data_IF_522415479191
#
_entry.id   IF_522415479191
#
_cell.length_a   1.000
_cell.length_b   1.000
_cell.length_c   1.000
_cell.angle_alpha   90.00
_cell.angle_beta   90.00
_cell.angle_gamma   90.00
#
_symmetry.space_group_name_H-M   'P 1'
#
loop_
_entity.id
_entity.type
_entity.pdbx_description
1 polymer ?
#
# COMPACT_ATOMS: atom_id res chain seq x y z
N UNK A 1 6.21 33.12 -39.40
CA UNK A 1 6.65 32.39 -37.96
C UNK A 1 5.36 32.63 -37.04
N UNK A 2 4.45 31.21 -36.88
CA UNK A 2 3.07 31.39 -36.10
C UNK A 2 3.35 32.17 -34.29
N UNK A 3 2.67 32.20 -33.95
CA UNK A 3 2.85 33.14 -32.35
C UNK A 3 3.31 31.61 -31.84
N UNK A 4 3.83 31.49 -31.12
CA UNK A 4 4.02 30.53 -29.81
C UNK A 4 3.28 30.57 -29.36
N UNK A 5 2.22 30.10 -28.92
CA UNK A 5 1.42 29.69 -28.02
C UNK A 5 2.05 29.52 -26.79
N UNK A 6 1.82 29.98 -25.61
CA UNK A 6 2.57 29.58 -24.20
C UNK A 6 2.01 28.80 -23.62
N UNK A 7 2.57 27.98 -24.19
CA UNK A 7 2.04 26.56 -22.73
C UNK A 7 1.74 26.67 -21.49
N UNK A 8 0.86 26.56 -20.72
CA UNK A 8 1.18 26.57 -19.63
C UNK A 8 1.98 25.97 -18.71
N UNK A 9 2.23 27.01 -17.24
CA UNK A 9 3.87 26.60 -16.68
C UNK A 9 3.52 25.07 -16.04
N UNK A 10 2.61 24.40 -15.86
CA UNK A 10 2.39 22.91 -15.52
C UNK A 10 2.62 22.07 -16.72
N UNK A 11 2.15 22.06 -17.79
CA UNK A 11 2.46 21.58 -18.95
C UNK A 11 3.91 21.75 -19.71
N UNK A 12 4.48 23.05 -19.30
CA UNK A 12 5.80 23.36 -19.46
C UNK A 12 7.02 22.08 -18.53
N UNK A 13 6.31 22.28 -17.12
CA UNK A 13 7.12 21.17 -15.90
C UNK A 13 6.91 20.34 -16.16
N UNK A 14 6.05 19.48 -16.68
CA UNK A 14 5.48 18.45 -17.13
C UNK A 14 6.37 17.54 -18.39
N UNK A 15 6.95 18.45 -19.45
CA UNK A 15 7.54 17.99 -20.54
C UNK A 15 8.96 18.07 -19.72
N UNK A 16 9.49 18.91 -19.09
CA UNK A 16 10.75 19.11 -18.41
C UNK A 16 11.35 17.17 -17.80
N UNK A 17 10.11 17.68 -16.89
CA UNK A 17 10.25 16.13 -16.08
C UNK A 17 9.80 14.55 -16.91
N UNK A 18 9.38 14.88 -18.15
CA UNK A 18 9.13 13.56 -18.70
C UNK A 18 10.52 13.77 -19.90
N UNK A 19 11.56 14.56 -19.56
CA UNK A 19 12.59 14.87 -20.72
C UNK A 19 13.63 13.85 -20.12
N UNK A 20 14.41 13.21 -21.42
CA UNK A 20 15.36 11.98 -21.54
C UNK A 20 16.54 12.68 -20.85
N UNK A 21 17.04 13.62 -20.69
CA UNK A 21 18.32 14.02 -20.52
C UNK A 21 18.08 13.89 -18.50
N UNK A 22 18.36 13.16 -17.33
CA UNK A 22 18.73 12.96 -15.88
C UNK A 22 18.61 14.97 -15.70
N UNK A 23 20.01 15.69 -16.25
CA UNK A 23 20.22 16.61 -15.18
C UNK A 23 19.02 17.70 -15.69
N UNK A 24 18.05 17.42 -16.77
CA UNK A 24 16.71 18.40 -16.99
C UNK A 24 16.03 17.84 -15.78
N UNK A 25 15.13 16.56 -16.38
CA UNK A 25 14.24 16.39 -15.05
C UNK A 25 15.10 16.73 -13.67
N UNK A 26 15.99 16.39 -12.75
CA UNK A 26 16.46 16.54 -11.89
C UNK A 26 16.47 18.46 -11.26
N UNK A 27 16.56 19.24 -12.39
CA UNK A 27 16.06 20.59 -12.06
C UNK A 27 14.79 20.99 -12.69
N UNK A 28 14.30 20.48 -13.39
CA UNK A 28 12.70 20.55 -13.53
C UNK A 28 11.85 19.75 -11.78
N UNK A 29 11.96 18.70 -11.21
CA UNK A 29 11.98 18.46 -10.24
C UNK A 29 12.26 19.30 -8.70
N UNK A 30 13.18 20.20 -8.79
CA UNK A 30 13.65 21.12 -8.00
C UNK A 30 13.10 22.41 -8.15
N UNK A 31 12.62 22.82 -9.76
CA UNK A 31 11.56 23.88 -9.75
C UNK A 31 10.47 23.40 -9.37
N UNK A 32 9.62 22.59 -9.28
CA UNK A 32 8.53 22.27 -9.10
C UNK A 32 8.05 22.37 -7.98
N UNK A 33 9.50 21.76 -6.54
CA UNK A 33 9.00 22.17 -5.60
C UNK A 33 8.50 23.76 -5.25
N UNK A 34 9.36 24.47 -5.71
CA UNK A 34 9.46 25.89 -5.59
C UNK A 34 8.61 26.40 -6.05
N UNK A 35 7.96 26.06 -7.02
CA UNK A 35 6.86 26.28 -7.93
C UNK A 35 5.20 26.00 -6.95
N UNK A 36 5.33 25.01 -6.82
CA UNK A 36 4.12 24.11 -5.06
C UNK A 36 4.22 25.31 -4.45
N UNK A 37 5.29 24.85 -3.28
CA UNK A 37 5.34 26.48 -2.71
C UNK A 37 4.53 28.20 -2.98
N UNK A 38 5.13 28.37 -3.90
CA UNK A 38 5.30 29.86 -4.52
C UNK A 38 3.82 30.06 -4.96
N UNK A 39 2.77 28.90 -5.15
CA UNK A 39 1.49 28.76 -5.82
C UNK A 39 0.62 28.48 -4.59
N UNK A 40 0.72 27.97 -4.10
CA UNK A 40 -0.01 27.42 -2.61
C UNK A 40 0.08 28.48 -1.67
N UNK A 41 0.72 29.71 -1.46
CA UNK A 41 0.96 30.50 -0.79
C UNK A 41 0.29 31.34 -0.39
N UNK A 42 -0.85 31.82 -1.57
CA UNK A 42 -2.20 32.65 -1.66
C UNK A 42 -3.08 31.56 -1.59
N UNK A 43 -4.20 32.65 -0.59
CA UNK A 43 -5.25 31.70 -0.20
C UNK A 43 -6.40 31.50 -1.57
N UNK A 44 -6.24 32.56 -2.66
CA UNK A 44 -6.74 31.94 -4.18
C UNK A 44 -6.01 31.72 -4.98
N UNK A 45 -4.66 31.07 -4.96
CA UNK A 45 -3.78 29.97 -5.32
C UNK A 45 -3.77 28.78 -5.16
N UNK A 46 -5.20 28.47 -6.03
CA UNK A 46 -4.83 26.65 -5.68
C UNK A 46 -4.58 26.31 -6.96
N UNK A 47 -4.21 25.02 -6.95
CA UNK A 47 -4.13 24.13 -8.49
C UNK A 47 -5.08 23.60 -8.40
N UNK A 48 -5.58 23.69 -10.11
CA UNK A 48 -7.13 22.70 -10.35
C UNK A 48 -6.50 21.16 -10.06
N UNK A 49 -7.46 20.42 -10.00
CA UNK A 49 -7.72 19.08 -10.25
C UNK A 49 -6.77 18.58 -11.38
N UNK A 50 -7.11 19.14 -13.01
CA UNK A 50 -6.53 18.79 -14.20
C UNK A 50 -5.25 19.58 -14.07
N UNK A 51 -4.63 20.13 -14.02
CA UNK A 51 -3.29 20.94 -13.66
C UNK A 51 -2.90 19.81 -13.00
N UNK A 52 -3.11 19.08 -11.56
CA UNK A 52 -2.08 18.55 -10.52
C UNK A 52 -2.24 16.75 -11.68
N UNK A 53 -3.32 16.30 -12.34
CA UNK A 53 -3.00 15.54 -13.58
C UNK A 53 -2.22 15.86 -14.61
N UNK A 54 -1.75 16.80 -14.42
CA UNK A 54 -0.65 17.26 -15.92
C UNK A 54 0.81 17.43 -15.09
N UNK A 55 0.71 17.95 -14.21
CA UNK A 55 2.01 17.28 -12.99
C UNK A 55 2.47 16.35 -13.20
N UNK A 56 1.14 15.25 -12.26
CA UNK A 56 1.36 13.91 -12.19
C UNK A 56 2.11 13.13 -13.44
N UNK A 57 1.51 13.28 -14.20
CA UNK A 57 2.17 12.52 -15.66
C UNK A 57 3.43 13.08 -16.12
N UNK A 58 3.56 14.13 -15.88
CA UNK A 58 5.04 14.09 -15.53
C UNK A 58 6.13 13.83 -14.75
N UNK A 59 6.07 13.54 -13.16
CA UNK A 59 6.48 13.39 -12.47
C UNK A 59 6.26 11.41 -12.60
N UNK A 60 5.01 10.45 -13.72
CA UNK A 60 5.24 9.43 -13.47
C UNK A 60 6.10 9.27 -14.82
N UNK A 61 6.72 10.16 -15.78
CA UNK A 61 7.20 9.68 -16.71
C UNK A 61 8.95 10.17 -16.44
N UNK A 62 9.09 10.88 -15.26
CA UNK A 62 10.17 11.13 -14.43
C UNK A 62 10.67 9.94 -13.73
N UNK A 63 9.70 9.39 -13.08
CA UNK A 63 10.48 8.12 -12.35
C UNK A 63 10.28 6.83 -13.26
N UNK A 64 9.75 6.70 -14.14
CA UNK A 64 9.77 5.78 -15.60
C UNK A 64 11.14 5.65 -16.38
N UNK A 65 11.57 6.99 -16.53
CA UNK A 65 12.81 7.12 -17.11
C UNK A 65 14.00 6.94 -16.24
N UNK A 66 14.08 6.72 -14.85
CA UNK A 66 14.83 6.37 -13.66
C UNK A 66 15.14 4.91 -13.69
N UNK A 67 16.42 4.42 -14.41
CA UNK A 67 16.65 3.13 -14.44
C UNK A 67 17.95 2.43 -13.21
N UNK A 68 18.33 3.13 -12.66
CA UNK A 68 18.86 2.65 -11.61
C UNK A 68 18.47 3.18 -10.08
N UNK A 69 18.79 1.78 -9.27
CA UNK A 69 17.97 1.51 -8.12
C UNK A 69 18.09 2.30 -6.99
N UNK A 70 19.07 3.30 -6.76
CA UNK A 70 19.35 3.67 -5.58
C UNK A 70 18.90 5.31 -5.97
N UNK A 71 19.28 5.70 -7.52
CA UNK A 71 18.39 6.93 -7.93
C UNK A 71 16.76 6.90 -8.13
N UNK A 72 16.39 5.71 -8.36
CA UNK A 72 14.75 5.50 -8.05
C UNK A 72 14.03 5.65 -6.68
N UNK A 73 15.24 5.60 -6.03
CA UNK A 73 14.80 5.83 -4.50
C UNK A 73 14.31 7.06 -4.17
N UNK A 74 16.03 7.53 -4.18
CA UNK A 74 15.91 8.83 -4.10
C UNK A 74 14.90 10.08 -4.49
N UNK A 75 14.73 9.90 -6.10
CA UNK A 75 13.93 10.09 -6.71
C UNK A 75 12.62 10.08 -5.90
N UNK A 76 12.13 8.91 -5.52
CA UNK A 76 10.39 8.48 -5.00
C UNK A 76 10.75 9.11 -3.35
N UNK A 77 11.60 9.17 -2.78
CA UNK A 77 11.54 9.86 -2.07
C UNK A 77 11.62 11.41 -1.91
N UNK A 78 12.15 11.98 -3.01
CA UNK A 78 11.97 13.40 -3.40
C UNK A 78 10.53 13.93 -3.78
N UNK A 79 10.17 12.22 -4.66
CA UNK A 79 8.54 12.98 -5.31
C UNK A 79 7.26 12.71 -4.25
N UNK A 80 7.54 12.16 -3.25
CA UNK A 80 6.82 11.69 -2.17
C UNK A 80 6.46 12.89 -0.84
N UNK A 81 7.90 13.41 -0.93
CA UNK A 81 8.00 14.56 -0.38
C UNK A 81 7.27 16.15 -0.84
N UNK A 82 7.12 16.15 -2.10
CA UNK A 82 6.20 17.35 -2.66
C UNK A 82 4.96 17.67 -1.87
N UNK A 83 4.49 16.78 -1.13
CA UNK A 83 2.79 16.77 -0.29
C UNK A 83 2.95 17.81 0.72
N UNK A 84 4.59 18.17 1.35
CA UNK A 84 4.81 18.84 1.97
C UNK A 84 4.90 20.34 2.06
N UNK A 85 4.98 20.15 0.77
CA UNK A 85 5.65 21.59 -0.25
C UNK A 85 4.12 22.78 -0.53
N UNK A 86 3.04 21.67 -0.26
CA UNK A 86 1.96 22.73 -0.30
C UNK A 86 1.43 23.28 1.11
N UNK A 87 0.83 24.36 0.86
CA UNK A 87 0.42 25.04 1.98
C UNK A 87 -0.55 24.94 2.66
N UNK A 88 -1.26 24.32 2.03
CA UNK A 88 -3.44 24.13 2.41
C UNK A 88 -3.73 22.56 2.13
N UNK A 89 -3.98 22.20 3.24
CA UNK A 89 -4.50 20.81 2.92
C UNK A 89 -5.54 20.12 2.19
N UNK A 90 -6.53 20.93 1.78
CA UNK A 90 -7.19 20.84 0.22
C UNK A 90 -6.24 20.52 -0.76
N UNK A 91 -4.98 21.09 -1.01
CA UNK A 91 -3.91 21.05 -1.96
C UNK A 91 -3.26 19.76 -1.91
N UNK A 92 -3.13 19.49 -0.27
CA UNK A 92 -2.17 18.34 0.15
C UNK A 92 -3.06 17.35 -0.57
N UNK A 93 -4.54 17.07 -0.03
CA UNK A 93 -5.22 16.09 -0.64
C UNK A 93 -5.24 16.20 -2.18
N UNK A 94 -5.59 17.05 -2.99
CA UNK A 94 -6.08 17.15 -4.14
C UNK A 94 -4.61 16.81 -4.74
N UNK A 95 -3.79 16.36 -4.62
CA UNK A 95 -2.44 16.50 -5.11
C UNK A 95 -1.81 14.49 -4.84
N UNK A 96 -2.99 14.01 -3.68
CA UNK A 96 -2.69 12.51 -3.26
C UNK A 96 -3.75 12.03 -4.29
N UNK A 97 -5.29 12.31 -4.29
CA UNK A 97 -6.22 12.37 -5.21
C UNK A 97 -5.80 12.28 -6.92
N UNK A 98 -5.20 13.03 -7.28
CA UNK A 98 -4.71 13.09 -8.86
C UNK A 98 -3.55 11.91 -8.91
N UNK A 99 -2.55 11.75 -7.67
CA UNK A 99 -1.89 10.59 -7.70
C UNK A 99 -2.36 9.58 -7.94
N UNK A 100 -3.53 8.66 -7.15
CA UNK A 100 -4.04 7.82 -6.76
C UNK A 100 -4.25 7.45 -8.54
N UNK A 101 -5.40 8.72 -9.09
CA UNK A 101 -6.01 8.58 -10.44
C UNK A 101 -4.85 8.65 -11.21
N UNK A 102 -3.90 9.06 -11.22
CA UNK A 102 -2.99 9.02 -12.75
C UNK A 102 -2.11 7.28 -12.59
N UNK A 103 -2.34 7.15 -11.22
CA UNK A 103 -1.61 5.54 -10.99
C UNK A 103 -2.79 4.40 -11.59
N UNK A 104 -3.59 4.51 -11.43
CA UNK A 104 -4.60 3.73 -12.07
C UNK A 104 -5.05 3.71 -13.36
N UNK A 105 -4.99 5.08 -13.93
CA UNK A 105 -5.05 5.08 -15.59
C UNK A 105 -3.59 4.42 -16.11
N UNK A 106 -2.53 4.42 -15.41
CA UNK A 106 -0.80 4.67 -16.08
C UNK A 106 -0.65 2.93 -15.87
N UNK A 107 -1.45 2.36 -15.03
CA UNK A 107 -1.11 0.96 -14.61
C UNK A 107 -1.04 -0.21 -14.83
N UNK A 108 -2.01 -0.45 -16.07
CA UNK A 108 -2.19 -1.07 -16.89
C UNK A 108 -0.77 -1.17 -18.33
N UNK A 109 -0.15 -0.13 -18.37
CA UNK A 109 0.83 0.36 -19.22
C UNK A 109 2.28 0.16 -18.61
N UNK A 110 2.06 -0.49 -16.92
CA UNK A 110 3.52 -0.37 -17.03
C UNK A 110 3.94 -1.89 -16.76
N UNK A 111 5.38 -2.07 -17.80
CA UNK A 111 5.89 -3.46 -17.37
C UNK A 111 6.24 -4.07 -16.57
N UNK A 112 6.77 -5.79 -16.45
CA UNK A 112 7.07 -6.31 -15.47
C UNK A 112 8.57 -5.74 -14.66
N UNK A 113 9.26 -4.81 -15.63
CA UNK A 113 10.57 -4.57 -15.52
C UNK A 113 10.84 -2.78 -14.58
N UNK A 114 9.50 -2.41 -14.48
CA UNK A 114 9.22 -0.92 -14.02
C UNK A 114 8.38 -1.26 -12.81
N UNK A 115 7.47 -2.10 -12.78
CA UNK A 115 6.44 -2.29 -11.48
C UNK A 115 7.27 -2.29 -10.31
N UNK A 116 8.58 -2.97 -9.96
CA UNK A 116 8.99 -2.23 -8.38
C UNK A 116 8.48 -1.11 -8.13
N UNK A 117 9.43 -0.33 -8.85
CA UNK A 117 9.97 0.91 -8.38
C UNK A 117 8.13 1.98 -8.46
N UNK A 118 7.29 1.19 -9.35
CA UNK A 118 6.30 2.23 -9.12
C UNK A 118 5.09 1.39 -7.67
N UNK A 119 6.24 -0.06 -7.28
CA UNK A 119 4.95 -0.42 -5.88
C UNK A 119 6.06 0.40 -4.53
N UNK A 120 7.18 0.33 -4.92
CA UNK A 120 8.37 1.48 -3.94
C UNK A 120 7.22 2.99 -4.00
N UNK A 121 7.44 3.74 -4.90
CA UNK A 121 6.91 5.18 -5.22
C UNK A 121 5.32 5.09 -4.84
N UNK A 122 4.51 4.12 -4.51
CA UNK A 122 3.22 4.06 -4.09
C UNK A 122 3.46 3.85 -2.33
N UNK A 123 4.25 3.32 -2.13
CA UNK A 123 4.60 3.20 -0.47
C UNK A 123 4.82 4.25 0.17
N UNK A 124 5.92 5.07 -0.81
CA UNK A 124 6.44 6.38 -0.02
C UNK A 124 5.67 7.52 -0.26
N UNK A 125 4.32 7.23 -1.02
CA UNK A 125 3.67 8.28 -1.29
C UNK A 125 2.47 8.41 -0.28
N UNK A 126 2.17 7.05 0.45
CA UNK A 126 1.18 6.60 1.37
C UNK A 126 1.80 6.77 2.63
N UNK A 127 3.12 6.47 2.92
CA UNK A 127 3.91 7.05 3.97
C UNK A 127 3.76 8.55 4.20
N UNK A 128 3.86 9.22 3.45
CA UNK A 128 4.30 11.06 3.44
C UNK A 128 2.92 11.53 3.18
N UNK A 129 1.67 10.95 2.95
CA UNK A 129 0.23 11.33 3.49
C UNK A 129 0.11 10.97 4.90
N UNK A 130 0.31 9.73 5.47
CA UNK A 130 0.34 9.07 6.80
C UNK A 130 1.35 10.45 7.59
N UNK A 131 2.32 10.77 7.06
CA UNK A 131 3.54 11.41 7.65
C UNK A 131 2.39 13.04 7.53
N UNK A 132 1.83 13.42 6.57
CA UNK A 132 0.87 14.81 6.54
C UNK A 132 0.12 14.84 7.76
N UNK A 133 -0.82 13.75 7.89
CA UNK A 133 -1.94 14.00 8.95
C UNK A 133 -0.90 13.48 10.44
N UNK A 134 -0.02 12.99 10.57
CA UNK A 134 0.58 13.10 12.04
C UNK A 134 1.47 14.14 12.11
N UNK A 135 1.88 15.19 11.42
CA UNK A 135 1.79 16.27 11.94
C UNK A 135 1.02 17.39 11.50
N UNK A 136 -0.07 17.03 11.80
CA UNK A 136 -1.86 17.63 11.94
C UNK A 136 -2.33 17.07 13.15
N UNK A 137 -1.76 16.36 14.06
CA UNK A 137 -1.70 15.69 15.40
C UNK A 137 -3.06 14.91 15.05
N UNK A 138 -2.98 13.90 14.29
CA UNK A 138 -3.71 13.09 13.73
C UNK A 138 -5.38 13.66 14.02
N UNK A 139 -5.56 14.92 13.09
CA UNK A 139 -7.32 15.57 13.26
C UNK A 139 -7.96 14.67 12.07
N UNK A 140 -9.40 14.38 13.08
CA UNK A 140 -10.52 13.73 13.02
C UNK A 140 -10.70 13.65 11.49
N UNK A 141 -11.12 15.00 11.21
CA UNK A 141 -12.16 15.77 10.06
C UNK A 141 -10.25 15.39 8.47
N UNK A 142 -9.20 15.63 8.97
CA UNK A 142 -7.87 15.47 8.11
C UNK A 142 -8.05 13.76 7.66
N UNK A 143 -8.07 12.97 8.69
CA UNK A 143 -8.06 11.39 8.84
C UNK A 143 -9.13 10.82 8.26
N UNK A 144 -10.41 11.34 8.04
CA UNK A 144 -11.64 10.86 7.20
C UNK A 144 -11.84 11.64 6.07
N UNK A 145 -11.33 12.41 5.33
CA UNK A 145 -10.85 13.07 4.13
C UNK A 145 -10.31 12.17 3.43
N UNK A 146 -8.71 11.89 4.34
CA UNK A 146 -7.38 11.07 4.18
C UNK A 146 -8.31 9.61 3.49
N UNK A 147 -8.84 8.77 4.46
CA UNK A 147 -9.71 7.67 3.99
C UNK A 147 -10.69 7.71 2.96
N UNK A 148 -11.37 8.59 2.96
CA UNK A 148 -12.55 9.21 1.85
C UNK A 148 -11.82 8.79 0.70
N UNK A 149 -10.81 9.48 0.21
CA UNK A 149 -10.46 9.51 -0.84
C UNK A 149 -9.44 8.15 -1.22
N UNK A 150 -8.42 7.69 0.10
CA UNK A 150 -8.28 6.18 0.17
C UNK A 150 -9.45 5.47 -0.59
N UNK A 151 -10.89 5.22 0.14
CA UNK A 151 -11.85 4.24 -0.34
C UNK A 151 -12.28 4.74 -1.87
N UNK A 152 -12.35 6.05 -2.25
CA UNK A 152 -13.20 6.41 -3.16
C UNK A 152 -12.10 5.85 -4.66
N UNK A 153 -10.71 6.26 -4.31
CA UNK A 153 -9.60 6.16 -5.75
C UNK A 153 -9.33 4.58 -5.53
N UNK A 154 -9.87 3.83 -4.96
CA UNK A 154 -9.01 2.51 -4.68
C UNK A 154 -9.63 1.48 -4.64
N UNK A 155 -10.59 1.60 -3.43
CA UNK A 155 -10.92 0.58 -2.48
C UNK A 155 -12.70 -0.01 -3.36
N UNK A 156 -13.24 1.17 -3.50
CA UNK A 156 -14.74 1.45 -3.76
C UNK A 156 -15.07 0.83 -4.97
N UNK A 157 -16.39 -0.28 -5.14
CA UNK A 157 -16.27 -1.27 -5.95
C UNK A 157 -16.87 -0.65 -7.04
N UNK A 158 -17.15 0.73 -7.53
CA UNK A 158 -16.97 1.79 -8.90
C UNK A 158 -15.77 2.53 -8.55
N UNK A 159 -14.23 2.07 -8.58
CA UNK A 159 -13.57 2.34 -8.48
C UNK A 159 -12.45 1.50 -9.88
N UNK A 160 -11.88 2.27 -10.67
CA UNK A 160 -11.92 1.61 -12.15
C UNK A 160 -10.02 1.27 -11.98
N UNK A 161 -9.93 1.74 -10.32
CA UNK A 161 -8.21 0.95 -10.04
C UNK A 161 -8.25 -0.70 -10.03
N UNK A 162 -6.82 -1.21 -10.91
CA UNK A 162 -6.93 -2.35 -11.07
C UNK A 162 -6.04 -3.04 -10.14
N UNK A 163 -6.66 -4.55 -10.07
CA UNK A 163 -6.17 -5.42 -8.78
C UNK A 163 -4.86 -5.23 -8.66
N UNK A 164 -3.97 -5.11 -8.82
CA UNK A 164 -2.51 -4.97 -8.81
C UNK A 164 -2.06 -3.38 -8.17
N UNK A 165 -3.17 -2.21 -8.35
CA UNK A 165 -3.14 -0.96 -7.42
C UNK A 165 -3.95 -1.72 -5.97
N UNK A 166 -5.25 -2.35 -6.02
CA UNK A 166 -6.00 -3.06 -5.19
C UNK A 166 -5.30 -3.85 -4.29
N UNK A 167 -4.25 -4.41 -4.80
CA UNK A 167 -3.69 -5.55 -3.45
C UNK A 167 -2.32 -5.01 -2.83
N UNK A 168 -1.68 -4.04 -3.60
CA UNK A 168 -0.24 -3.65 -2.79
C UNK A 168 -1.12 -2.52 -2.11
N UNK A 169 -1.90 -1.68 -2.02
CA UNK A 169 -2.33 -0.90 -1.19
C UNK A 169 -2.79 -1.33 0.35
N UNK A 170 -3.36 -3.15 -0.40
CA UNK A 170 -4.13 -2.96 1.49
C UNK A 170 -2.96 -4.18 1.61
N UNK A 171 -1.74 -4.60 1.11
CA UNK A 171 -0.67 -5.40 1.73
C UNK A 171 0.27 -4.24 2.57
N UNK A 172 0.45 -3.00 1.73
CA UNK A 172 1.27 -1.97 2.67
C UNK A 172 0.74 -1.09 3.69
N UNK A 173 -0.76 -1.07 3.78
CA UNK A 173 -1.31 0.17 4.65
C UNK A 173 -1.17 -0.52 6.21
N UNK A 174 -1.15 -1.35 6.74
CA UNK A 174 -0.58 -1.33 8.06
C UNK A 174 0.80 -1.00 8.24
N UNK A 175 1.45 -1.62 7.61
CA UNK A 175 3.05 -1.82 7.36
C UNK A 175 3.55 0.00 7.42
N UNK A 176 2.77 0.89 6.19
CA UNK A 176 3.36 2.11 6.44
C UNK A 176 2.82 3.37 7.58
N UNK A 177 1.31 2.46 8.03
CA UNK A 177 1.03 3.35 9.06
C UNK A 177 1.59 2.84 10.62
N UNK A 178 2.33 1.59 10.90
CA UNK A 178 2.91 1.46 11.78
C UNK A 178 4.33 1.99 11.88
N UNK A 179 5.05 2.39 10.96
CA UNK A 179 5.71 3.45 10.60
C UNK A 179 6.00 4.58 10.84
N UNK A 180 4.67 4.74 10.90
CA UNK A 180 4.42 6.44 11.11
C UNK A 180 3.75 7.13 12.31
N UNK A 181 2.94 5.92 12.47
CA UNK A 181 1.92 6.12 13.60
C UNK A 181 1.86 5.10 15.37
N UNK A 182 2.94 4.21 15.41
CA UNK A 182 2.36 3.19 16.44
C UNK A 182 2.51 3.61 17.82
N UNK A 183 3.49 4.61 18.18
CA UNK A 183 3.57 5.29 19.76
C UNK A 183 2.91 6.53 19.22
N UNK A 184 2.03 6.74 18.59
CA UNK A 184 1.21 8.12 18.78
C UNK A 184 -0.71 7.90 18.28
N UNK A 185 -0.74 6.66 17.96
CA UNK A 185 -2.15 6.38 17.82
C UNK A 185 -2.58 5.82 18.75
N UNK A 186 -3.87 6.00 19.15
CA UNK A 186 -5.02 5.24 20.51
C UNK A 186 -5.14 3.87 19.85
N UNK A 187 -5.85 3.06 20.27
CA UNK A 187 -6.46 1.66 19.73
C UNK A 187 -8.05 2.34 19.18
N UNK A 188 -8.61 3.49 19.32
CA UNK A 188 -10.08 4.09 18.93
C UNK A 188 -9.71 5.04 17.79
N UNK A 189 -8.01 5.57 17.29
CA UNK A 189 -7.89 5.81 15.86
C UNK A 189 -7.41 5.15 15.14
N UNK A 190 -7.12 3.70 15.90
CA UNK A 190 -6.85 2.72 15.06
C UNK A 190 -7.70 1.89 13.80
N UNK A 191 -9.09 2.14 15.00
CA UNK A 191 -9.78 1.10 14.79
C UNK A 191 -10.75 2.09 13.61
N UNK A 192 -11.27 3.27 13.54
CA UNK A 192 -11.29 4.36 12.54
C UNK A 192 -10.41 4.09 11.42
N UNK A 193 -9.15 4.34 11.60
CA UNK A 193 -8.50 4.10 10.37
C UNK A 193 -8.50 2.93 9.32
N UNK A 194 -8.62 1.96 9.97
CA UNK A 194 -9.46 0.64 9.66
C UNK A 194 -10.65 0.08 9.48
N UNK A 195 -11.67 1.45 9.78
CA UNK A 195 -13.22 0.81 9.38
C UNK A 195 -13.71 1.11 7.49
N UNK A 196 -12.84 1.66 6.70
CA UNK A 196 -13.31 1.68 5.18
C UNK A 196 -12.94 0.00 4.88
N UNK A 197 -12.03 -0.74 5.33
CA UNK A 197 -11.38 -2.09 4.97
C UNK A 197 -12.72 -3.09 5.52
N UNK A 198 -12.96 -2.67 7.01
CA UNK A 198 -14.63 -3.38 7.21
C UNK A 198 -15.50 -3.51 6.32
N UNK A 199 -15.92 -1.87 6.10
CA UNK A 199 -16.68 -1.72 5.37
C UNK A 199 -16.95 -2.24 3.88
N UNK A 200 -15.85 -2.12 3.15
CA UNK A 200 -15.37 -2.93 1.77
C UNK A 200 -15.45 -4.27 1.54
N UNK A 201 -14.69 -5.24 3.23
CA UNK A 201 -15.11 -6.58 3.53
C UNK A 201 -16.51 -7.18 3.42
N UNK A 202 -17.08 -6.19 4.13
CA UNK A 202 -18.38 -6.69 4.42
C UNK A 202 -18.94 -6.66 2.58
N UNK A 203 -18.83 -5.22 1.94
CA UNK A 203 -19.96 -4.99 0.52
C UNK A 203 -19.03 -5.83 -0.70
N UNK A 204 -17.68 -5.68 -0.51
CA UNK A 204 -17.07 -6.47 -2.06
C UNK A 204 -17.96 -7.63 -2.46
N UNK A 205 -17.92 -7.75 -3.90
CA UNK A 205 -18.06 -8.81 -4.59
C UNK A 205 -17.06 -9.68 -5.25
N UNK A 206 -15.34 -8.72 -5.03
CA UNK A 206 -14.20 -9.48 -5.47
C UNK A 206 -13.27 -10.33 -4.62
N UNK A 207 -13.58 -11.54 -4.89
CA UNK A 207 -12.80 -12.47 -3.90
C UNK A 207 -11.35 -12.50 -3.51
N UNK A 208 -10.91 -11.44 -4.36
CA UNK A 208 -9.42 -11.40 -4.06
C UNK A 208 -8.97 -10.21 -3.24
N UNK A 209 -10.33 -9.19 -3.13
CA UNK A 209 -10.09 -7.82 -2.14
C UNK A 209 -10.60 -7.97 -1.14
N UNK A 210 -11.90 -9.20 -1.20
CA UNK A 210 -12.15 -9.85 0.27
C UNK A 210 -11.01 -10.70 0.75
N UNK A 211 -10.02 -11.43 0.15
CA UNK A 211 -8.88 -12.16 0.64
C UNK A 211 -8.20 -11.13 1.13
N UNK A 212 -7.82 -10.12 0.73
CA UNK A 212 -6.34 -9.29 0.83
C UNK A 212 -6.48 -8.88 1.94
N UNK A 213 -7.86 -7.91 2.33
CA UNK A 213 -8.43 -7.21 3.75
C UNK A 213 -8.50 -8.47 4.74
N UNK A 214 -9.01 -9.66 4.21
CA UNK A 214 -9.07 -10.58 5.65
C UNK A 214 -7.39 -10.87 5.84
N UNK A 215 -6.45 -11.19 4.81
CA UNK A 215 -5.35 -11.77 5.45
C UNK A 215 -4.48 -10.40 5.91
N UNK A 216 -4.38 -9.41 5.12
CA UNK A 216 -2.68 -8.43 4.86
C UNK A 216 -3.99 -7.33 5.94
N UNK A 217 -4.95 -7.05 6.26
CA UNK A 217 -5.64 -6.06 7.43
C UNK A 217 -6.08 -6.72 8.69
N UNK A 218 -6.89 -7.73 8.63
CA UNK A 218 -7.36 -8.41 9.99
C UNK A 218 -6.75 -9.83 10.77
N UNK A 219 -6.27 -10.53 9.51
CA UNK A 219 -5.53 -11.49 9.98
C UNK A 219 -4.37 -11.08 10.68
N UNK A 220 -3.66 -10.05 9.91
CA UNK A 220 -1.89 -9.36 11.04
C UNK A 220 -2.71 -8.76 12.18
N UNK A 221 -3.67 -7.75 12.10
CA UNK A 221 -4.08 -7.40 13.49
C UNK A 221 -4.12 -8.05 14.23
N UNK A 222 -4.40 -9.55 14.00
CA UNK A 222 -4.83 -10.74 15.14
C UNK A 222 -3.52 -11.65 15.59
N UNK A 223 -2.37 -11.58 14.77
CA UNK A 223 -1.32 -12.15 14.46
C UNK A 223 -0.18 -11.36 15.45
N UNK A 224 -0.41 -10.16 15.32
CA UNK A 224 0.46 -8.61 16.21
C UNK A 224 -0.35 -8.65 17.53
N UNK A 225 -1.63 -9.23 17.90
CA UNK A 225 -1.61 -8.80 19.46
C UNK A 225 -0.89 -9.28 20.04
N UNK A 226 -0.22 -10.57 20.40
CA UNK A 226 0.64 -11.32 21.27
C UNK A 226 1.79 -10.03 21.90
N UNK A 227 2.73 -9.29 20.84
CA UNK A 227 3.65 -8.47 20.76
C UNK A 227 3.17 -7.22 21.36
N UNK A 228 1.99 -6.60 20.80
CA UNK A 228 1.21 -5.19 21.32
C UNK A 228 0.89 -5.50 22.64
N UNK A 229 0.78 -6.54 23.22
CA UNK A 229 0.36 -6.98 25.01
C UNK A 229 1.77 -7.00 25.34
N UNK A 230 2.74 -7.47 24.71
CA UNK A 230 4.33 -7.57 25.25
C UNK A 230 4.71 -6.31 25.77
N UNK A 231 4.66 -5.61 24.45
CA UNK A 231 4.88 -4.03 24.38
C UNK A 231 4.42 -3.16 25.34
N UNK A 232 3.21 -3.04 25.37
CA UNK A 232 2.31 -2.44 26.66
C UNK A 232 2.43 -2.57 28.30
N UNK A 233 2.64 -4.43 28.39
CA UNK A 233 3.31 -4.74 29.62
C UNK A 233 4.55 -4.64 30.18
N UNK A 234 5.69 -4.38 29.12
CA UNK A 234 6.65 -3.89 29.64
C UNK A 234 6.93 -2.45 29.65
N UNK A 235 6.01 -1.22 29.03
CA UNK A 235 6.07 0.29 29.03
C UNK A 235 5.65 0.39 30.65
N UNK A 236 4.26 -0.91 31.05
CA UNK A 236 3.56 -0.41 32.43
C UNK A 236 5.00 -0.80 33.34
N UNK A 237 5.56 -1.73 33.13
CA UNK A 237 6.63 -2.56 34.17
C UNK A 237 7.42 -1.36 34.04
N UNK A 238 8.14 -0.79 32.87
CA UNK A 238 8.98 0.25 32.71
C UNK A 238 8.72 1.95 33.73
N UNK A 239 7.42 1.95 33.42
CA UNK A 239 6.59 3.32 34.56
C UNK A 239 6.29 3.25 36.30
N UNK A 240 6.07 1.57 36.18
CA UNK A 240 5.75 1.52 37.84
C UNK A 240 6.99 1.29 38.39
N UNK A 241 8.37 1.28 37.77
CA UNK A 241 9.46 1.23 38.18
C UNK A 241 10.20 2.86 38.42
N UNK A 242 9.69 3.49 37.87
CA UNK A 242 10.25 5.25 37.46
C UNK A 242 9.41 5.42 38.90
N UNK A 243 8.36 5.66 39.09
CA UNK A 243 7.67 5.74 40.29
C UNK A 243 7.68 5.14 41.58
N UNK A 244 8.35 4.17 41.59
CA UNK A 244 8.94 3.46 42.63
C UNK A 244 10.32 4.34 43.16
N UNK A 245 11.01 4.40 41.87
CA UNK A 245 12.30 4.98 42.01
C UNK A 245 12.22 6.82 42.50
N UNK A 246 10.73 7.48 41.91
CA UNK A 246 10.83 8.69 42.09
C UNK A 246 10.27 8.95 43.43
N UNK A 247 9.68 8.01 43.81
CA UNK A 247 8.69 8.12 45.50
C UNK A 247 10.29 7.98 46.62
N UNK A 248 11.41 6.74 45.99
CA UNK A 248 12.27 6.71 46.94
C UNK A 248 13.31 8.16 47.26
N UNK A 249 13.17 8.78 45.94
CA UNK A 249 13.76 9.65 45.80
C UNK A 249 13.03 11.13 46.63
N UNK A 250 11.88 11.02 47.20
CA UNK A 250 11.20 11.81 47.55
C UNK A 250 11.25 11.79 48.86
N UNK A 251 11.08 10.26 49.22
CA UNK A 251 11.23 9.42 50.81
C UNK A 251 12.72 10.43 51.35
N UNK A 252 13.97 10.17 50.56
CA UNK A 252 15.62 10.28 50.78
C UNK A 252 15.30 11.83 51.27
N UNK A 253 14.42 13.24 50.18
CA UNK A 253 14.84 14.40 50.58
C UNK A 253 13.74 15.14 51.78
N UNK A 254 12.87 13.98 52.35
CA UNK A 254 12.35 14.46 53.36
C UNK A 254 12.84 14.49 54.77
N UNK A 255 13.46 13.42 54.92
CA UNK A 255 14.60 12.58 56.18
C UNK A 255 15.17 13.65 56.18
N UNK A 256 15.95 14.49 54.93
CA UNK A 256 16.95 15.41 55.10
C UNK A 256 16.80 16.44 55.77
N UNK A 257 15.84 16.94 55.64
CA UNK A 257 14.96 18.26 56.00
C UNK A 257 15.21 18.52 57.68
N UNK A 258 14.54 17.48 58.36
CA UNK A 258 14.69 16.78 59.45
C UNK A 258 16.11 17.62 60.43
N UNK A 259 17.12 17.48 59.74
CA UNK A 259 18.57 17.60 60.41
C UNK A 259 19.64 18.28 59.79
N UNK A 260 19.43 19.68 60.40
CA UNK A 260 20.77 20.30 60.68
C UNK A 260 20.60 22.12 61.37
N UNK A 261 20.89 22.54 61.82
CA UNK A 261 21.08 24.05 62.12
C UNK A 261 22.39 24.59 61.88
N UNK A 262 22.47 25.42 61.33
CA UNK A 262 23.53 26.65 61.20
C UNK A 262 24.69 26.96 60.87
N UNK A 263 24.90 28.24 59.85
CA UNK A 263 25.91 29.19 60.06
C UNK A 263 27.59 28.86 59.20
N UNK A 264 27.95 29.04 58.37
CA UNK A 264 28.85 30.32 57.79
C UNK A 264 29.97 29.81 56.79
N UNK A 265 29.35 30.77 55.76
CA UNK A 265 30.77 31.76 54.87
C UNK A 265 31.76 30.53 54.15
N UNK A 266 32.01 31.42 52.76
CA UNK A 266 32.58 32.10 52.01
C UNK A 266 32.19 32.59 50.87
N UNK A 267 33.03 33.47 50.61
CA UNK A 267 33.00 34.14 49.24
C UNK A 267 33.03 33.83 48.12
N UNK A 268 32.40 34.71 46.67
CA UNK A 268 32.39 34.48 45.35
C UNK A 268 33.83 35.33 44.56
N UNK A 269 33.66 35.51 43.53
CA UNK A 269 33.77 36.36 42.55
C UNK A 269 33.34 35.67 41.41
N UNK A 270 33.35 36.77 40.25
CA UNK A 270 32.45 36.39 39.07
C UNK A 270 33.67 36.58 37.63
N UNK A 271 32.53 36.04 36.79
CA UNK A 271 33.24 36.41 34.90
C UNK A 271 33.27 35.21 34.53
N UNK A 272 32.53 35.16 32.79
CA UNK A 272 32.21 36.45 32.26
C UNK A 272 31.78 35.17 30.39
N UNK A 273 30.89 35.71 29.55
CA UNK A 273 31.57 35.65 28.38
C UNK A 273 30.23 34.16 27.83
N UNK A 274 29.07 34.68 27.48
CA UNK A 274 28.71 34.23 25.86
C UNK A 274 28.89 32.91 25.14
N UNK A 275 28.18 32.26 25.40
CA UNK A 275 27.97 31.16 24.18
C UNK A 275 27.45 31.05 23.10
N UNK A 276 28.25 31.19 21.85
CA UNK A 276 27.42 31.39 20.51
C UNK A 276 26.46 29.69 20.00
N UNK A 277 25.11 30.10 19.70
CA UNK A 277 24.57 29.69 18.96
C UNK A 277 25.23 28.50 17.60
N UNK A 278 25.13 27.23 17.49
CA UNK A 278 25.22 26.58 16.09
C UNK A 278 23.98 25.81 15.54
N UNK A 279 24.17 25.46 14.67
CA UNK A 279 23.08 25.44 14.36
C UNK A 279 22.60 23.89 13.76
N UNK A 280 21.43 23.67 13.46
CA UNK A 280 20.51 22.37 13.86
C UNK A 280 20.61 21.71 12.05
N UNK A 281 21.81 20.54 12.11
CA UNK A 281 21.55 19.60 10.87
C UNK A 281 22.53 18.14 11.27
N UNK A 282 21.66 17.63 11.84
CA UNK A 282 21.69 16.23 11.86
C UNK A 282 20.32 15.55 11.75
N UNK A 283 19.67 15.06 10.68
CA UNK A 283 19.12 13.77 10.06
C UNK A 283 20.26 12.60 10.09
N UNK A 284 20.66 12.16 11.45
CA UNK A 284 21.12 10.75 11.42
C UNK A 284 19.93 9.67 11.61
N UNK A 285 19.96 8.99 10.40
CA UNK A 285 19.11 8.12 10.38
C UNK A 285 19.76 6.59 11.27
N UNK A 286 19.17 6.90 12.78
CA UNK A 286 19.63 6.13 13.83
C UNK A 286 19.17 4.83 13.43
N UNK A 287 19.49 3.63 12.85
CA UNK A 287 19.12 2.07 13.22
C UNK A 287 19.87 1.67 14.41
N UNK A 288 19.00 2.28 15.26
CA UNK A 288 19.29 1.27 16.51
C UNK A 288 18.41 -0.28 16.32
N UNK A 289 19.18 -1.15 15.78
CA UNK A 289 18.33 -2.68 15.35
C UNK A 289 18.66 -3.56 16.48
N UNK A 290 18.05 -3.03 17.69
CA UNK A 290 17.59 -4.06 18.60
C UNK A 290 16.47 -3.16 19.80
N UNK A 291 15.98 -1.94 19.24
CA UNK A 291 14.45 -1.39 19.82
C UNK A 291 13.35 -2.64 19.03
N UNK A 292 11.94 -3.11 19.86
CA UNK A 292 11.46 -4.23 19.47
C UNK A 292 10.38 -3.00 18.39
N UNK A 293 10.13 -4.06 16.79
CA UNK A 293 9.39 -3.27 16.15
C UNK A 293 7.96 -2.54 16.37
N UNK A 294 7.84 -1.65 16.59
CA UNK A 294 6.46 -1.38 17.32
C UNK A 294 5.39 -1.51 16.40
N UNK A 295 4.53 -1.85 17.69
CA UNK A 295 3.18 -2.38 17.12
C UNK A 295 1.73 -1.39 17.18
N UNK A 296 0.80 -1.66 16.19
CA UNK A 296 0.19 -0.89 16.33
C UNK A 296 -1.01 -1.36 17.57
N UNK A 297 -1.24 -0.50 18.45
CA UNK A 297 -2.57 -0.91 19.31
C UNK A 297 -3.92 -0.79 18.96
N UNK A 298 -4.46 -1.98 19.47
CA UNK A 298 -6.25 -2.41 19.09
C UNK A 298 -6.75 -2.62 20.27
N UNK A 299 -8.06 -1.79 20.19
CA UNK A 299 -9.09 -2.66 21.00
C UNK A 299 -9.53 -4.16 20.21
N UNK A 300 -8.66 -4.74 20.35
CA UNK A 300 -9.41 -6.32 19.77
C UNK A 300 -10.44 -6.42 19.94
N UNK A 301 -11.52 -6.38 20.87
CA UNK A 301 -12.56 -6.82 21.13
C UNK A 301 -13.49 -5.53 20.14
N UNK A 302 -13.69 -4.14 20.38
CA UNK A 302 -13.98 -3.75 19.59
C UNK A 302 -13.73 -4.06 18.03
N UNK A 303 -12.62 -4.42 17.46
CA UNK A 303 -12.08 -4.89 16.51
C UNK A 303 -13.16 -6.34 15.85
N UNK A 304 -13.32 -7.00 16.92
CA UNK A 304 -13.93 -7.88 16.72
C UNK A 304 -15.48 -7.52 16.45
N UNK A 305 -16.18 -7.48 17.45
CA UNK A 305 -17.42 -6.48 17.79
C UNK A 305 -17.66 -5.86 16.66
N UNK A 306 -16.95 -5.03 15.65
CA UNK A 306 -17.37 -4.12 14.71
C UNK A 306 -17.16 -5.43 13.01
N UNK A 307 -16.36 -6.67 13.57
CA UNK A 307 -16.58 -7.41 11.94
C UNK A 307 -17.67 -8.07 12.47
N UNK A 308 -18.09 -8.64 13.98
CA UNK A 308 -19.07 -9.00 13.58
C UNK A 308 -20.66 -8.45 13.38
N UNK A 309 -20.78 -7.11 13.64
CA UNK A 309 -21.42 -6.39 13.61
C UNK A 309 -21.88 -5.97 11.93
N UNK A 310 -20.75 -6.11 10.98
CA UNK A 310 -21.08 -5.89 9.62
C UNK A 310 -21.18 -7.22 8.62
N UNK A 311 -20.66 -8.10 9.81
CA UNK A 311 -21.45 -9.59 9.39
C UNK A 311 -22.51 -9.92 9.68
N UNK A 312 -23.06 -9.60 10.62
CA UNK A 312 -24.49 -9.80 10.81
C UNK A 312 -25.46 -9.21 9.89
N UNK A 313 -25.24 -8.10 8.70
CA UNK A 313 -26.26 -7.49 8.34
C UNK A 313 -26.87 -7.87 7.21
N UNK A 314 -27.55 -7.97 6.29
CA UNK A 314 -28.40 -9.03 5.61
C UNK A 314 -28.26 -8.82 4.66
N UNK A 315 -27.32 -6.98 4.10
CA UNK A 315 -26.92 -6.88 2.65
C UNK A 315 -25.27 -7.75 2.86
N UNK A 316 -24.72 -8.13 3.62
CA UNK A 316 -23.39 -8.70 3.66
C UNK A 316 -23.57 -10.34 2.82
N UNK A 317 -22.83 -10.37 1.94
CA UNK A 317 -23.07 -11.82 1.16
C UNK A 317 -22.50 -13.19 1.96
N UNK A 318 -23.01 -14.03 1.50
CA UNK A 318 -22.53 -15.55 2.59
C UNK A 318 -21.29 -15.94 2.35
N UNK A 319 -20.59 -15.50 1.44
CA UNK A 319 -19.24 -15.81 1.44
C UNK A 319 -18.23 -14.79 2.10
N UNK A 320 -18.58 -13.76 2.59
CA UNK A 320 -18.27 -12.49 2.56
C UNK A 320 -18.56 -12.77 4.52
N UNK A 321 -19.49 -12.85 4.66
CA UNK A 321 -19.80 -13.29 6.19
C UNK A 321 -19.20 -14.57 6.67
N UNK A 322 -19.47 -15.91 5.91
CA UNK A 322 -18.44 -16.75 6.31
C UNK A 322 -16.86 -16.19 6.92
N UNK A 323 -15.90 -15.60 5.80
CA UNK A 323 -14.89 -15.00 6.15
C UNK A 323 -14.86 -14.34 7.08
N UNK A 324 -15.52 -13.23 7.44
CA UNK A 324 -15.50 -12.44 8.34
C UNK A 324 -15.48 -13.09 10.08
N UNK A 325 -16.76 -14.06 9.89
CA UNK A 325 -17.02 -14.95 11.01
C UNK A 325 -15.89 -16.04 11.69
N UNK A 326 -14.68 -16.17 10.66
CA UNK A 326 -13.71 -16.95 10.53
C UNK A 326 -12.33 -15.96 11.23
N UNK A 327 -12.45 -14.83 10.93
CA UNK A 327 -11.82 -13.90 11.44
C UNK A 327 -12.23 -13.36 12.96
N UNK A 328 -13.42 -12.84 13.15
CA UNK A 328 -14.12 -13.05 14.63
C UNK A 328 -13.85 -14.01 15.41
N UNK A 329 -13.76 -15.67 14.91
CA UNK A 329 -13.57 -16.45 15.77
C UNK A 329 -12.13 -17.04 16.47
N UNK A 330 -11.49 -16.30 15.15
CA UNK A 330 -9.36 -16.58 15.40
C UNK A 330 -9.57 -15.31 16.37
N UNK A 331 -9.91 -14.19 15.84
CA UNK A 331 -9.84 -13.44 17.42
C UNK A 331 -10.23 -13.59 19.00
N UNK A 332 -11.17 -13.74 19.00
CA UNK A 332 -11.67 -14.40 20.35
C UNK A 332 -11.00 -15.40 20.77
N UNK A 333 -10.48 -16.39 19.83
CA UNK A 333 -10.22 -17.67 20.34
C UNK A 333 -8.43 -17.82 20.82
N UNK A 334 -7.61 -16.53 20.29
CA UNK A 334 -6.52 -16.22 21.00
C UNK A 334 -6.79 -15.28 22.30
N UNK A 335 -7.32 -14.46 22.47
CA UNK A 335 -7.81 -13.70 23.61
C UNK A 335 -8.63 -14.89 24.53
N UNK A 336 -8.86 -16.01 24.79
CA UNK A 336 -9.70 -16.77 25.47
C UNK A 336 -8.20 -17.70 26.06
N UNK A 337 -6.96 -17.58 25.46
CA UNK A 337 -6.12 -18.58 25.43
C UNK A 337 -5.07 -17.84 26.55
N UNK A 338 -5.07 -16.45 26.46
CA UNK A 338 -3.74 -15.34 27.03
C UNK A 338 -4.49 -14.85 28.81
N UNK A 339 -5.79 -14.52 29.15
CA UNK A 339 -6.41 -14.20 30.15
C UNK A 339 -6.56 -15.34 31.13
N UNK A 340 -6.27 -15.02 32.35
CA UNK A 340 -6.53 -15.67 33.88
C UNK A 340 -8.23 -16.13 33.55
N UNK A 341 -8.38 -17.20 33.91
CA UNK A 341 -9.28 -17.74 33.65
C UNK A 341 -10.73 -17.24 34.64
N UNK A 342 -11.85 -16.30 33.48
CA UNK A 342 -12.74 -15.79 34.13
C UNK A 342 -13.70 -16.55 32.76
N UNK A 343 -14.83 -17.19 33.27
CA UNK A 343 -16.12 -17.29 32.58
C UNK A 343 -16.59 -16.56 31.99
N UNK A 344 -16.68 -16.05 30.88
CA UNK A 344 -17.87 -14.86 30.20
C UNK A 344 -18.90 -15.97 29.28
N UNK A 345 -19.83 -16.50 30.37
CA UNK A 345 -21.07 -17.59 29.73
C UNK A 345 -21.88 -16.42 28.59
N UNK A 346 -21.49 -16.60 27.56
CA UNK A 346 -22.66 -16.58 26.45
C UNK A 346 -23.81 -17.50 26.46
N UNK A 347 -25.18 -17.14 27.12
CA UNK A 347 -26.04 -17.56 27.26
C UNK A 347 -26.65 -17.44 25.76
N UNK A 348 -26.67 -18.67 25.11
CA UNK A 348 -27.64 -19.61 23.91
C UNK A 348 -28.75 -20.28 24.15
N UNK A 349 -30.20 -20.28 23.96
CA UNK A 349 -31.36 -21.02 24.62
C UNK A 349 -30.97 -22.51 24.11
N UNK A 350 -31.34 -22.95 25.44
CA UNK A 350 -31.44 -24.73 25.12
C UNK A 350 -32.40 -24.98 24.43
N UNK A 351 -32.23 -26.01 23.66
CA UNK A 351 -32.74 -26.98 22.88
C UNK A 351 -32.41 -28.21 23.15
N UNK A 352 -33.87 -29.31 23.69
CA UNK A 352 -33.48 -30.37 24.78
C UNK A 352 -33.00 -31.47 23.41
N UNK A 353 -31.80 -32.62 24.37
CA UNK A 353 -30.92 -33.54 24.01
C UNK A 353 -32.13 -34.81 23.39
N UNK A 354 -32.02 -35.31 22.63
CA UNK A 354 -32.00 -36.62 23.15
C UNK A 354 -31.24 -37.92 22.72
N UNK A 355 -30.50 -38.59 23.14
CA UNK A 355 -29.53 -39.36 23.33
C UNK A 355 -29.49 -40.40 21.71
N UNK A 356 -28.01 -40.23 21.25
CA UNK A 356 -28.05 -41.66 20.27
C UNK A 356 -27.15 -42.37 20.65
N UNK A 357 -27.39 -43.69 20.45
CA UNK A 357 -26.18 -45.07 21.46
C UNK A 357 -25.01 -45.15 20.19
N UNK A 358 -24.34 -45.03 21.51
CA UNK A 358 -22.96 -45.85 20.08
C UNK A 358 -22.50 -47.43 19.61
N UNK A 359 -22.42 -47.35 18.34
CA UNK A 359 -22.64 -48.91 18.13
C UNK A 359 -20.45 -49.21 17.99
N UNK A 360 -20.33 -50.80 18.67
CA UNK A 360 -18.95 -50.73 18.85
C UNK A 360 -17.92 -51.42 17.30
N UNK A 361 -16.95 -51.21 17.38
CA UNK A 361 -16.21 -51.60 16.55
C UNK A 361 -15.28 -53.60 16.85
N UNK A 362 -15.79 -54.00 15.53
CA UNK A 362 -14.95 -55.39 15.05
C UNK A 362 -14.10 -55.07 13.70
N UNK A 363 -13.42 -55.58 13.28
CA UNK A 363 -12.87 -55.76 11.93
C UNK A 363 -12.68 -57.12 11.05
N UNK A 364 -12.65 -57.07 9.73
CA UNK A 364 -11.82 -58.07 8.62
C UNK A 364 -12.52 -57.45 7.59
N UNK A 365 -11.49 -56.97 6.03
CA UNK A 365 -10.58 -57.82 5.68
C UNK A 365 -10.67 -58.67 4.68
N UNK A 366 -10.15 -58.51 3.45
CA UNK A 366 -10.17 -59.20 2.07
C UNK A 366 -11.03 -59.42 1.45
N UNK A 367 -11.05 -59.58 -0.16
CA UNK A 367 -10.37 -59.49 -1.08
C UNK A 367 -10.86 -60.06 -2.27
N UNK A 368 -10.53 -58.95 -3.19
CA UNK A 368 -10.39 -59.32 -4.93
C UNK A 368 -11.32 -60.37 -5.82
N UNK A 369 -12.13 -60.15 -6.76
CA UNK A 369 -12.07 -60.66 -8.09
C UNK A 369 -12.07 -61.72 -8.38
N UNK A 370 -13.66 -62.00 -9.21
CA UNK A 370 -13.52 -62.55 -10.92
C UNK A 370 -14.96 -63.28 -10.69
N UNK A 371 -15.50 -63.47 -11.92
CA UNK A 371 -15.43 -63.48 -13.66
C UNK A 371 -16.50 -64.36 -14.48
N UNK A 372 -17.31 -63.84 -15.42
CA UNK A 372 -18.21 -64.94 -16.25
C UNK A 372 -19.19 -65.61 -15.31
N UNK A 373 -19.65 -66.06 -16.15
CA UNK A 373 -20.37 -65.95 -17.74
C UNK A 373 -22.01 -66.84 -17.85
N UNK A 374 -22.73 -66.33 -18.94
CA UNK A 374 -23.67 -67.36 -19.17
C UNK A 374 -25.56 -66.98 -18.97
N UNK A 375 -26.45 -66.97 -19.48
CA UNK A 375 -26.48 -66.71 -21.18
C UNK A 375 -28.27 -67.02 -21.29
N UNK A 376 -28.97 -66.46 -22.38
CA UNK A 376 -30.29 -66.59 -23.06
C UNK A 376 -31.54 -66.25 -22.43
N UNK A 377 -32.32 -65.81 -23.35
CA UNK A 377 -32.28 -65.55 -24.59
C UNK A 377 -33.94 -64.76 -24.79
N UNK A 378 -34.37 -64.72 -26.10
CA UNK A 378 -35.37 -63.85 -27.09
C UNK A 378 -36.10 -62.79 -27.13
N UNK A 379 -36.15 -62.82 -28.39
CA UNK A 379 -36.91 -61.74 -28.92
C UNK A 379 -38.12 -61.76 -29.71
N UNK A 380 -38.81 -61.64 -30.32
CA UNK A 380 -39.59 -61.12 -31.53
C UNK A 380 -40.91 -60.48 -31.84
N UNK A 381 -40.22 -59.71 -33.15
CA UNK A 381 -41.53 -58.89 -34.39
C UNK A 381 -42.09 -57.91 -33.58
N UNK A 382 -42.68 -56.49 -34.73
CA UNK A 382 -43.17 -56.88 -36.06
C UNK A 382 -42.97 -55.85 -36.82
N UNK A 383 -42.44 -55.72 -37.66
CA UNK A 383 -43.26 -54.11 -38.82
C UNK A 383 -43.89 -53.06 -38.51
N UNK A 384 -43.78 -52.14 -39.71
CA UNK A 384 -44.35 -52.20 -41.17
C UNK A 384 -43.88 -50.44 -41.78
N UNK A 385 -43.87 -50.68 -42.82
CA UNK A 385 -43.17 -49.72 -43.92
C UNK A 385 -44.39 -47.80 -43.93
N UNK A 386 -43.72 -47.07 -44.39
CA UNK A 386 -44.38 -46.31 -45.76
C UNK A 386 -44.91 -45.11 -45.65
N UNK A 387 -44.17 -43.80 -46.35
CA UNK A 387 -44.75 -43.10 -46.89
C UNK A 387 -44.98 -41.18 -46.89
N UNK A 388 -43.74 -40.39 -46.92
CA UNK A 388 -44.30 -39.05 -48.15
C UNK A 388 -45.69 -38.08 -47.62
N UNK A 389 -44.78 -36.67 -47.10
CA UNK A 389 -44.86 -35.73 -48.33
C UNK A 389 -44.65 -34.65 -48.02
N UNK A 390 -44.13 -33.34 -49.19
CA UNK A 390 -43.31 -32.32 -48.87
C UNK A 390 -43.82 -30.85 -48.55
N UNK A 391 -43.56 -29.92 -48.00
CA UNK A 391 -43.31 -28.51 -48.41
C UNK A 391 -41.42 -28.19 -47.98
N UNK A 392 -40.73 -27.00 -48.22
CA UNK A 392 -41.30 -26.06 -48.94
C UNK A 392 -41.48 -24.24 -48.02
N UNK A 393 -40.28 -23.45 -48.58
CA UNK A 393 -39.50 -23.69 -49.88
C UNK A 393 -38.24 -22.00 -49.55
N UNK A 394 -37.25 -22.22 -50.43
CA UNK A 394 -35.94 -21.20 -49.91
C UNK A 394 -36.18 -20.27 -51.07
N UNK A 395 -35.55 -18.89 -50.99
CA UNK A 395 -33.98 -18.79 -51.56
C UNK A 395 -32.95 -17.72 -51.20
N UNK A 396 -32.03 -18.35 -51.86
CA UNK A 396 -30.76 -17.50 -52.32
C UNK A 396 -29.53 -16.89 -51.57
N UNK A 397 -28.32 -17.76 -51.32
CA UNK A 397 -26.93 -17.52 -51.51
C UNK A 397 -26.29 -16.68 -52.37
N UNK A 398 -25.21 -15.91 -52.03
CA UNK A 398 -23.85 -16.21 -52.41
C UNK A 398 -23.10 -15.46 -51.14
N UNK A 399 -21.62 -16.46 -50.00
CA UNK A 399 -20.81 -17.55 -50.97
C UNK A 399 -19.51 -16.64 -50.77
N UNK A 400 -18.63 -16.54 -50.69
CA UNK A 400 -17.02 -17.23 -51.10
C UNK A 400 -16.18 -17.58 -49.88
N UNK A 401 -15.68 -18.90 -49.44
CA UNK A 401 -14.32 -19.48 -49.61
C UNK A 401 -14.63 -20.65 -50.11
N UNK A 402 -12.68 -20.77 -50.86
CA UNK A 402 -12.38 -22.18 -50.56
C UNK A 402 -10.63 -21.60 -50.36
N UNK A 403 -9.59 -22.13 -50.11
CA UNK A 403 -9.52 -23.74 -49.05
C UNK A 403 -8.14 -23.68 -48.80
N UNK A 404 -7.32 -24.46 -48.03
CA UNK A 404 -8.09 -26.36 -47.75
C UNK A 404 -6.90 -26.70 -47.98
N UNK A 405 -6.65 -27.78 -46.68
CA UNK A 405 -5.36 -28.72 -46.14
C UNK A 405 -3.48 -28.13 -46.96
N UNK A 406 -2.56 -28.47 -46.32
CA UNK A 406 -2.42 -29.51 -44.90
C UNK A 406 -1.22 -29.75 -44.74
N UNK A 407 -0.64 -30.71 -43.71
CA UNK A 407 0.88 -31.14 -43.90
C UNK A 407 1.45 -30.71 -42.33
N UNK A 408 2.06 -31.81 -41.55
CA UNK A 408 3.18 -31.67 -40.91
C UNK A 408 4.41 -31.48 -40.95
N UNK A 409 5.16 -31.10 -40.25
CA UNK A 409 6.62 -30.76 -40.14
C UNK A 409 7.41 -30.62 -39.29
N UNK A 410 8.57 -31.15 -38.43
CA UNK A 410 8.90 -30.44 -37.46
C UNK A 410 10.37 -29.91 -38.19
N UNK A 411 11.27 -29.18 -37.01
CA UNK A 411 11.35 -28.14 -37.11
C UNK A 411 13.42 -27.53 -37.88
N UNK A 412 13.71 -26.94 -38.23
CA UNK A 412 15.26 -26.70 -38.44
C UNK A 412 15.87 -25.43 -37.70
N UNK A 413 17.51 -25.51 -37.32
CA UNK A 413 18.16 -24.81 -36.43
C UNK A 413 18.70 -23.85 -37.92
N UNK A 414 19.48 -23.02 -36.95
CA UNK A 414 20.51 -22.27 -37.24
C UNK A 414 19.80 -20.80 -37.56
N UNK A 415 20.74 -19.90 -37.37
CA UNK A 415 22.04 -19.12 -37.10
C UNK A 415 23.10 -18.46 -36.65
N UNK A 416 23.59 -18.80 -35.98
CA UNK A 416 24.59 -17.35 -35.11
C UNK A 416 25.58 -17.00 -36.15
N UNK A 417 25.84 -15.24 -36.31
CA UNK A 417 26.78 -14.76 -36.43
C UNK A 417 27.80 -15.27 -35.75
N UNK A 418 29.08 -15.14 -36.35
CA UNK A 418 30.69 -14.61 -36.18
C UNK A 418 31.22 -13.41 -36.01
N UNK A 419 32.26 -12.88 -35.02
CA UNK A 419 32.97 -11.57 -35.43
C UNK A 419 34.34 -11.67 -36.42
N UNK A 420 34.34 -10.37 -36.66
CA UNK A 420 35.62 -9.72 -37.37
C UNK A 420 35.74 -9.76 -38.85
N UNK A 421 36.34 -8.63 -39.80
CA UNK A 421 37.54 -7.98 -40.37
C UNK A 421 37.51 -6.79 -40.31
N UNK A 422 38.87 -6.34 -39.91
CA UNK A 422 39.12 -4.52 -40.39
C UNK A 422 39.29 -4.17 -41.45
N UNK A 423 38.32 -2.65 -41.76
CA UNK A 423 39.05 -1.47 -42.69
C UNK A 423 38.31 -0.20 -42.97
N UNK A 424 38.86 0.83 -43.40
CA UNK A 424 40.17 1.44 -43.21
C UNK A 424 39.71 2.90 -43.06
N UNK A 425 40.62 4.07 -42.60
CA UNK A 425 40.20 5.09 -42.23
C UNK A 425 40.48 5.92 -43.01
N UNK A 426 39.56 7.29 -43.20
CA UNK A 426 39.50 8.90 -43.46
C UNK A 426 38.36 9.29 -43.07
N UNK A 427 38.90 10.72 -42.49
CA UNK A 427 40.03 11.57 -42.17
C UNK A 427 39.24 13.00 -41.72
N UNK A 428 39.91 13.30 -39.99
CA UNK A 428 39.12 14.60 -39.63
C UNK A 428 39.79 16.08 -40.10
N UNK A 429 39.25 17.14 -40.21
CA UNK A 429 39.50 18.32 -40.04
C UNK A 429 38.70 19.24 -39.17
N UNK A 430 39.26 19.47 -38.38
CA UNK A 430 38.84 20.56 -37.26
C UNK A 430 39.26 21.98 -37.81
N UNK A 431 38.25 23.44 -37.83
CA UNK A 431 38.24 24.58 -37.62
C UNK A 431 39.00 25.18 -36.78
N UNK A 432 39.62 26.18 -36.82
CA UNK A 432 40.87 26.90 -36.37
C UNK A 432 40.19 27.58 -35.06
N UNK A 433 40.29 27.48 -33.69
CA UNK A 433 40.11 28.86 -32.88
C UNK A 433 40.46 30.39 -33.23
N UNK A 434 39.55 30.88 -32.89
CA UNK A 434 40.13 32.57 -32.74
C UNK A 434 40.51 33.20 -31.66
N UNK A 435 42.13 33.40 -31.79
CA UNK A 435 42.54 34.37 -30.74
C UNK A 435 41.78 35.73 -30.93
N UNK A 436 41.10 36.06 -29.81
CA UNK A 436 40.94 37.39 -29.08
C UNK A 436 42.30 38.16 -29.31
N UNK A 437 42.18 39.71 -29.48
CA UNK A 437 43.42 40.41 -29.30
C UNK A 437 42.91 41.54 -27.36
N UNK A 438 43.41 41.80 -26.93
CA UNK A 438 43.39 42.32 -25.74
C UNK A 438 44.54 43.72 -26.28
N UNK A 439 44.05 45.24 -26.02
CA UNK A 439 44.74 45.94 -26.17
C UNK A 439 45.20 46.56 -24.54
N UNK A 440 45.96 45.90 -24.23
CA UNK A 440 46.72 47.05 -22.67
C UNK A 440 47.49 48.69 -23.59
N UNK A 441 46.90 49.63 -22.94
CA UNK A 441 47.56 51.12 -23.30
C UNK A 441 48.33 51.14 -22.35
N UNK A 442 49.69 51.84 -22.55
CA UNK A 442 50.41 53.06 -21.96
C UNK A 442 51.38 53.42 -22.48
N UNK A 443 51.30 54.81 -22.22
CA UNK A 443 52.03 55.62 -22.91
C UNK A 443 52.03 56.31 -24.53
#
# INVERSE_FOLDING_TARGET
MGPRVQLPPEIQLAQRLAGNEQVTRDRAVRKLRKYIVARTQRAEGGFTHDELLKVWKGLFYCMWMQDKPLLQEELGRTISQLVHAFQTTEAQHLFLQTFWQTMNREWPGIDRLRLDKFYMLMRMVLREALTALRTQGWDERQTEQLLELLTTEILHPDSEAPNGVKSHFIEIFLEELTKVGAHELTADQNLRLIEPFCTIAAQTQDSLVLHNIAQGIFETIVEQAPLAIEELMNELEEEELSEEEELSEEEALSEEEAQEPGVLSRESPKGSVCRAQRPLDKQAEDDDEDSASPVLQFDYKAVADRLFEMASRQDTPPQNRKRLYKVVRKSVAHFQMGGPSSEIALGGPSLGGRPRPHPSRRPCVSGRHAKEALGSDLSPGSTRKRRRRRAGGDPAVPRERPGGHGGRGAPRRQRRPRVGAKAKMAGCQEPKAKRKRTPEGQK
#
